data_IF_865296022399
#
_entry.id   IF_865296022399
#
_cell.length_a   1.000
_cell.length_b   1.000
_cell.length_c   1.000
_cell.angle_alpha   90.00
_cell.angle_beta   90.00
_cell.angle_gamma   90.00
#
_symmetry.space_group_name_H-M   'P 1'
#
loop_
_entity.id
_entity.type
_entity.pdbx_description
1 polymer ?
#
# COMPACT_ATOMS: atom_id res chain seq x y z
N UNK A 1 1.23 25.10 27.46
CA UNK A 1 1.93 24.98 26.61
C UNK A 1 2.99 26.32 26.16
N UNK A 2 4.54 25.55 26.26
CA UNK A 2 5.39 27.36 26.32
C UNK A 2 5.21 27.49 25.11
N UNK A 3 4.58 28.98 24.80
CA UNK A 3 4.61 30.26 23.75
C UNK A 3 5.37 30.03 22.69
N UNK A 4 6.57 29.55 22.20
CA UNK A 4 7.63 28.67 21.64
C UNK A 4 7.16 27.48 20.89
N UNK A 5 6.48 26.41 21.71
CA UNK A 5 5.54 25.48 20.84
C UNK A 5 4.71 26.05 20.06
N UNK A 6 4.05 26.58 20.45
CA UNK A 6 2.69 27.04 19.43
C UNK A 6 3.38 27.99 17.98
N UNK A 7 4.18 29.10 18.80
CA UNK A 7 4.66 29.80 17.45
C UNK A 7 5.21 28.48 15.84
N UNK A 8 6.20 27.68 16.82
CA UNK A 8 7.00 26.49 15.71
C UNK A 8 5.86 25.95 14.95
N UNK A 9 4.65 25.62 15.71
CA UNK A 9 3.27 24.64 15.24
C UNK A 9 2.51 25.71 14.31
N UNK A 10 2.38 27.00 14.17
CA UNK A 10 2.13 27.79 13.77
C UNK A 10 2.99 28.20 12.10
N UNK A 11 4.11 28.76 12.38
CA UNK A 11 4.77 27.97 11.22
C UNK A 11 5.06 26.93 10.61
N UNK A 12 5.64 26.03 11.15
CA UNK A 12 5.05 24.65 10.21
C UNK A 12 3.56 24.92 10.03
N UNK A 13 2.56 24.90 10.09
CA UNK A 13 1.31 25.22 9.61
C UNK A 13 1.24 26.22 8.51
N UNK A 14 1.76 27.06 8.69
CA UNK A 14 1.51 28.23 7.47
C UNK A 14 2.89 27.90 6.46
N UNK A 15 3.85 27.08 6.35
CA UNK A 15 4.52 26.25 5.65
C UNK A 15 4.05 25.01 4.60
N UNK A 16 3.16 24.17 5.74
CA UNK A 16 2.49 23.12 5.03
C UNK A 16 1.29 23.64 4.16
N UNK A 17 0.46 24.51 4.55
CA UNK A 17 -0.26 24.97 3.98
C UNK A 17 0.23 25.85 2.55
N UNK A 18 1.13 26.76 2.36
CA UNK A 18 2.06 27.16 1.22
C UNK A 18 2.74 26.21 0.12
N UNK A 19 3.14 24.85 0.69
CA UNK A 19 3.12 24.00 0.00
C UNK A 19 2.18 23.64 -1.08
N UNK A 20 1.17 22.89 0.00
CA UNK A 20 -0.18 22.47 -0.82
C UNK A 20 -0.88 23.23 -1.62
N UNK A 21 -0.77 24.88 -1.35
CA UNK A 21 -1.07 25.48 -2.03
C UNK A 21 -0.66 26.11 -3.32
N UNK A 22 0.67 25.69 -3.46
CA UNK A 22 2.01 26.41 -4.73
C UNK A 22 0.99 25.66 -6.21
N UNK A 23 0.85 26.37 -6.72
CA UNK A 23 0.16 25.78 -7.91
C UNK A 23 0.62 24.54 -9.13
N UNK A 24 -0.33 24.67 -10.25
CA UNK A 24 0.62 23.36 -11.43
C UNK A 24 1.42 24.00 -12.13
N UNK A 25 2.80 23.52 -11.72
CA UNK A 25 4.07 24.08 -12.27
C UNK A 25 4.48 22.88 -12.60
N UNK A 26 5.06 23.01 -13.91
CA UNK A 26 5.79 21.61 -14.66
C UNK A 26 6.68 21.28 -13.60
N UNK A 27 6.35 19.66 -13.66
CA UNK A 27 7.32 19.03 -12.66
C UNK A 27 8.40 18.36 -13.48
N UNK A 28 9.75 18.51 -13.38
CA UNK A 28 10.51 17.55 -13.77
C UNK A 28 10.90 17.10 -13.28
N UNK A 29 10.74 15.40 -13.00
CA UNK A 29 11.20 14.15 -12.37
C UNK A 29 12.83 13.81 -12.40
N UNK A 30 13.70 13.81 -11.76
CA UNK A 30 15.29 13.84 -11.90
C UNK A 30 15.56 11.75 -11.48
N UNK A 31 14.73 11.15 -10.84
CA UNK A 31 15.41 9.58 -10.44
C UNK A 31 14.15 8.64 -10.64
N UNK A 32 12.99 9.16 -10.18
CA UNK A 32 11.87 8.03 -10.23
C UNK A 32 10.19 8.87 -10.65
N UNK A 33 9.74 9.07 -11.51
CA UNK A 33 8.31 9.44 -11.70
C UNK A 33 7.44 8.98 -10.86
N UNK A 34 6.52 9.32 -10.13
CA UNK A 34 5.31 8.62 -9.24
C UNK A 34 4.88 7.81 -10.81
N UNK A 35 4.54 6.16 -10.50
CA UNK A 35 4.05 5.30 -11.20
C UNK A 35 2.60 5.59 -11.33
N UNK A 36 1.72 5.12 -12.53
CA UNK A 36 0.96 5.94 -12.51
C UNK A 36 -0.30 4.79 -12.38
N UNK A 37 -1.46 4.81 -12.28
CA UNK A 37 -2.91 4.40 -12.24
C UNK A 37 -2.58 2.79 -12.81
N UNK A 38 -1.82 2.68 -13.98
CA UNK A 38 -2.21 1.34 -14.41
C UNK A 38 -0.85 0.24 -14.03
N UNK A 39 0.33 1.04 -13.25
CA UNK A 39 0.92 0.57 -12.41
C UNK A 39 0.54 -0.18 -11.15
N UNK A 40 -0.50 0.89 -10.27
CA UNK A 40 -1.08 0.32 -9.27
C UNK A 40 -2.13 -1.20 -9.68
N UNK A 41 -3.10 -1.10 -10.70
CA UNK A 41 -3.85 -2.14 -11.29
C UNK A 41 -2.45 -3.41 -11.47
N UNK A 42 -1.33 -3.63 -12.51
CA UNK A 42 -0.86 -4.38 -12.45
C UNK A 42 0.12 -4.86 -11.14
N UNK A 43 0.40 -4.17 -9.73
CA UNK A 43 1.42 -4.60 -9.07
C UNK A 43 -0.34 -5.45 -8.27
N UNK A 44 -1.32 -4.78 -7.76
CA UNK A 44 -2.63 -5.54 -7.53
C UNK A 44 -3.03 -7.13 -8.32
N UNK A 45 -2.76 -7.46 -9.07
CA UNK A 45 -3.21 -8.59 -10.12
C UNK A 45 -1.95 -9.38 -10.22
N UNK A 46 -1.03 -8.82 -9.97
CA UNK A 46 0.29 -10.17 -10.02
C UNK A 46 0.69 -11.34 -9.40
N UNK A 47 -0.14 -11.16 -8.16
CA UNK A 47 0.19 -12.24 -7.23
C UNK A 47 -1.07 -13.23 -6.90
N UNK A 48 -1.87 -12.71 -7.82
CA UNK A 48 -3.58 -13.58 -7.65
C UNK A 48 -3.37 -15.01 -8.58
N UNK A 49 -3.08 -16.06 -7.88
CA UNK A 49 -3.52 -17.66 -8.70
C UNK A 49 -4.30 -17.49 -9.24
N UNK A 50 -3.84 -18.51 -10.44
CA UNK A 50 -5.05 -19.20 -11.65
C UNK A 50 -5.48 -17.98 -12.08
N UNK A 51 -4.74 -17.03 -12.41
CA UNK A 51 -5.02 -15.57 -13.50
C UNK A 51 -3.69 -15.30 -13.78
N UNK A 52 -4.17 -14.71 -15.38
CA UNK A 52 -3.14 -14.13 -16.41
C UNK A 52 -3.23 -12.65 -16.41
N UNK A 53 -2.32 -11.97 -16.91
CA UNK A 53 -2.85 -11.20 -17.27
C UNK A 53 -2.32 -10.19 -18.88
N UNK A 54 -3.29 -10.20 -19.36
CA UNK A 54 -2.96 -9.83 -21.05
C UNK A 54 -2.57 -8.03 -20.92
N UNK A 55 -1.49 -7.18 -21.05
CA UNK A 55 -1.53 -6.14 -21.01
C UNK A 55 -1.51 -5.84 -22.50
N UNK A 56 -2.34 -4.89 -23.23
CA UNK A 56 -2.69 -4.63 -24.67
C UNK A 56 -2.15 -3.23 -24.60
N UNK A 57 -0.73 -3.67 -25.24
CA UNK A 57 0.25 -2.29 -25.49
C UNK A 57 1.38 -2.85 -26.27
N UNK A 58 2.04 -1.89 -27.13
CA UNK A 58 3.54 -2.24 -27.03
C UNK A 58 4.63 -2.69 -26.06
N UNK A 59 5.70 -3.70 -26.51
CA UNK A 59 6.11 -4.31 -25.48
C UNK A 59 7.55 -3.37 -24.73
N UNK A 60 7.53 -1.95 -24.96
CA UNK A 60 8.42 -1.41 -24.69
C UNK A 60 7.65 -0.62 -23.12
N UNK A 61 6.35 -0.65 -22.99
CA UNK A 61 5.52 -0.11 -22.04
C UNK A 61 5.53 -1.09 -20.80
N UNK A 62 5.14 -2.24 -21.28
CA UNK A 62 5.32 -3.88 -20.36
C UNK A 62 6.52 -4.25 -19.73
N UNK A 63 8.27 -4.04 -20.41
CA UNK A 63 9.07 -3.76 -20.41
C UNK A 63 9.69 -2.87 -18.99
N UNK A 64 9.29 -2.03 -19.22
CA UNK A 64 9.58 -1.01 -17.88
C UNK A 64 8.64 -1.64 -16.60
N UNK A 65 7.62 -1.83 -16.68
CA UNK A 65 6.88 -3.10 -15.80
C UNK A 65 7.16 -3.90 -15.39
N UNK A 66 7.40 -4.92 -16.02
CA UNK A 66 8.55 -6.29 -15.92
C UNK A 66 9.84 -5.89 -14.87
N UNK A 67 10.41 -4.78 -15.26
CA UNK A 67 11.94 -4.51 -14.33
C UNK A 67 11.81 -3.91 -12.94
N UNK A 68 10.55 -3.17 -12.82
CA UNK A 68 10.28 -3.02 -11.79
C UNK A 68 9.64 -4.24 -10.61
N UNK A 69 9.21 -5.56 -11.07
CA UNK A 69 8.60 -6.03 -10.43
C UNK A 69 9.59 -7.44 -10.01
N UNK A 70 10.58 -7.30 -10.57
CA UNK A 70 12.19 -8.36 -9.94
C UNK A 70 12.39 -7.67 -8.34
N UNK A 71 12.19 -6.23 -8.20
CA UNK A 71 12.81 -6.05 -7.07
C UNK A 71 11.29 -6.01 -5.99
N UNK A 72 10.62 -6.31 -6.31
CA UNK A 72 9.35 -7.22 -5.16
C UNK A 72 9.30 -8.15 -4.75
N UNK A 73 10.26 -9.07 -5.04
CA UNK A 73 9.93 -10.38 -4.58
C UNK A 73 8.86 -11.08 -5.65
N UNK A 74 8.47 -10.85 -6.79
CA UNK A 74 7.00 -11.14 -7.62
C UNK A 74 7.72 -11.97 -8.22
N UNK A 75 7.51 -13.59 -8.14
CA UNK A 75 7.70 -14.37 -8.84
C UNK A 75 6.62 -14.23 -9.68
N UNK A 76 7.07 -13.65 -11.53
CA UNK A 76 6.70 -13.87 -12.48
C UNK A 76 6.15 -14.48 -13.44
N UNK A 77 6.42 -15.90 -12.62
CA UNK A 77 6.07 -17.49 -13.53
C UNK A 77 4.76 -17.28 -14.57
N UNK A 78 4.87 -16.83 -15.65
CA UNK A 78 4.46 -16.50 -16.65
C UNK A 78 3.17 -16.03 -16.79
N UNK A 79 3.03 -14.81 -15.79
CA UNK A 79 1.21 -14.45 -15.29
C UNK A 79 1.20 -13.29 -16.24
N UNK A 80 2.62 -12.61 -16.78
CA UNK A 80 1.90 -11.31 -17.53
C UNK A 80 2.40 -11.27 -19.07
N UNK A 81 1.96 -10.81 -19.65
CA UNK A 81 1.77 -11.36 -21.15
C UNK A 81 1.84 -9.51 -22.15
N UNK A 82 2.55 -9.76 -23.31
CA UNK A 82 1.71 -8.36 -23.68
C UNK A 82 1.36 -8.66 -25.06
N UNK A 83 0.57 -8.08 -26.10
CA UNK A 83 0.02 -8.01 -27.37
C UNK A 83 1.32 -7.71 -28.10
N UNK A 84 2.28 -7.16 -27.96
CA UNK A 84 3.17 -6.26 -28.74
C UNK A 84 2.44 -5.65 -29.89
N UNK A 85 1.64 -4.73 -29.61
CA UNK A 85 1.04 -3.54 -30.56
C UNK A 85 2.05 -3.11 -31.14
N UNK A 86 1.73 -3.55 -32.75
CA UNK A 86 2.38 -2.73 -33.40
C UNK A 86 2.15 -1.06 -34.02
N UNK A 87 2.98 -0.23 -34.90
CA UNK A 87 2.02 1.16 -35.62
C UNK A 87 1.10 1.00 -36.66
N UNK A 88 1.14 -0.31 -36.62
CA UNK A 88 -0.21 -0.51 -37.66
C UNK A 88 -1.02 -0.80 -37.11
N UNK A 89 -1.57 -2.16 -36.24
CA UNK A 89 -2.42 -2.05 -35.44
C UNK A 89 -2.75 -0.69 -34.83
N UNK A 90 -1.74 -0.01 -33.98
CA UNK A 90 -2.32 1.43 -33.93
C UNK A 90 -3.44 2.42 -34.64
N UNK A 91 -2.70 2.59 -35.80
CA UNK A 91 -3.04 3.67 -37.07
C UNK A 91 -4.63 2.97 -37.08
N UNK A 92 -4.56 1.58 -37.62
CA UNK A 92 -5.71 0.89 -38.06
C UNK A 92 -6.89 0.16 -37.08
N UNK A 93 -6.46 0.46 -35.95
CA UNK A 93 -7.63 -0.05 -34.63
C UNK A 93 -7.56 -1.15 -34.52
N UNK A 94 -7.18 -2.17 -34.99
CA UNK A 94 -7.14 -3.25 -35.04
C UNK A 94 -7.12 -4.06 -33.83
N UNK A 95 -8.06 -4.96 -32.88
CA UNK A 95 -8.13 -5.64 -32.14
C UNK A 95 -7.79 -7.42 -31.92
N UNK A 96 -7.64 -7.57 -33.21
CA UNK A 96 -7.41 -8.60 -34.04
C UNK A 96 -6.14 -9.71 -33.03
N UNK A 97 -5.10 -8.72 -32.47
CA UNK A 97 -4.27 -9.40 -31.85
C UNK A 97 -4.63 -9.66 -30.50
N UNK A 98 -5.42 -8.49 -29.80
CA UNK A 98 -5.79 -9.03 -28.58
C UNK A 98 -6.41 -10.01 -28.38
N UNK A 99 -7.51 -10.25 -29.30
CA UNK A 99 -8.19 -11.38 -29.54
C UNK A 99 -7.81 -13.32 -29.47
N UNK A 100 -6.64 -12.87 -30.54
CA UNK A 100 -5.04 -14.17 -30.71
C UNK A 100 -4.85 -14.27 -29.39
N UNK A 101 -4.28 -13.17 -29.11
CA UNK A 101 -4.04 -13.41 -27.36
C UNK A 101 -4.56 -14.26 -26.45
N UNK A 102 -5.80 -13.64 -26.21
CA UNK A 102 -6.93 -14.17 -24.89
C UNK A 102 -6.92 -15.18 -25.21
N UNK A 103 -7.22 -15.75 -26.63
CA UNK A 103 -7.47 -17.78 -27.24
C UNK A 103 -6.18 -17.80 -27.19
N UNK A 104 -5.00 -17.50 -27.45
CA UNK A 104 -3.86 -18.56 -27.31
C UNK A 104 -3.78 -18.36 -25.41
N UNK A 105 -4.07 -17.72 -24.85
CA UNK A 105 -3.30 -17.40 -23.56
C UNK A 105 -4.54 -18.87 -22.74
N UNK A 106 -5.83 -18.76 -22.62
CA UNK A 106 -6.69 -19.30 -22.31
C UNK A 106 -6.51 -20.90 -23.04
N UNK A 107 -6.32 -21.27 -23.80
CA UNK A 107 -5.81 -22.63 -24.33
C UNK A 107 -4.36 -23.13 -23.49
N UNK A 108 -3.21 -22.16 -23.67
CA UNK A 108 -2.10 -22.80 -23.19
C UNK A 108 -1.70 -22.38 -21.68
N UNK A 109 -2.44 -21.57 -20.88
CA UNK A 109 -2.27 -21.41 -19.75
C UNK A 109 -3.39 -22.17 -19.07
N UNK A 110 -4.41 -21.98 -19.57
CA UNK A 110 -6.04 -22.38 -18.91
C UNK A 110 -6.52 -21.92 -17.67
N UNK A 111 -5.90 -20.63 -17.14
CA UNK A 111 -6.24 -19.82 -15.85
C UNK A 111 -7.91 -19.93 -16.06
N UNK A 112 -8.54 -19.54 -14.66
CA UNK A 112 -9.61 -19.41 -14.70
C UNK A 112 -9.74 -17.69 -14.49
N UNK A 113 -8.79 -16.55 -14.56
CA UNK A 113 -9.20 -15.16 -15.05
C UNK A 113 -7.86 -15.00 -16.26
N UNK A 114 -8.48 -14.43 -16.73
CA UNK A 114 -7.79 -13.09 -17.81
C UNK A 114 -7.73 -12.12 -17.20
N UNK A 115 -6.97 -11.26 -16.57
CA UNK A 115 -7.20 -9.55 -16.89
C UNK A 115 -6.94 -9.03 -18.19
N UNK A 116 -7.79 -8.21 -18.55
CA UNK A 116 -7.01 -7.05 -19.42
C UNK A 116 -6.80 -6.07 -19.41
N UNK A 117 -5.80 -5.39 -19.83
CA UNK A 117 -5.18 -4.59 -19.03
C UNK A 117 -4.90 -3.24 -20.03
N UNK A 118 -5.11 -2.42 -20.02
CA UNK A 118 -4.79 -1.13 -21.15
C UNK A 118 -3.49 -0.49 -21.18
N UNK A 119 -2.90 -0.85 -21.93
CA UNK A 119 -1.77 0.04 -21.97
C UNK A 119 -1.83 1.67 -22.54
N UNK A 120 -1.26 2.38 -21.55
CA UNK A 120 -1.36 3.83 -22.26
C UNK A 120 -1.41 4.11 -23.76
N UNK A 121 -1.11 3.34 -24.79
CA UNK A 121 -1.05 3.46 -26.42
C UNK A 121 -2.89 3.26 -26.39
N UNK A 122 -3.18 2.06 -25.80
CA UNK A 122 -4.49 1.75 -26.26
C UNK A 122 -5.64 2.18 -25.67
N UNK A 123 -5.37 3.09 -24.68
CA UNK A 123 -6.21 3.49 -23.82
C UNK A 123 -6.56 5.31 -24.37
N UNK A 124 -5.66 5.92 -24.94
CA UNK A 124 -5.39 7.32 -26.35
C UNK A 124 -5.82 6.75 -27.50
N UNK A 125 -6.07 5.52 -28.25
CA UNK A 125 -6.35 5.35 -29.52
C UNK A 125 -8.21 4.84 -29.20
N UNK A 126 -8.47 4.73 -27.57
CA UNK A 126 -10.14 4.39 -27.39
C UNK A 126 -10.44 3.65 -27.45
N UNK A 127 -9.95 2.16 -27.80
CA UNK A 127 -9.64 1.10 -27.68
C UNK A 127 -10.96 0.17 -26.85
N UNK A 128 -11.89 0.10 -27.10
CA UNK A 128 -13.12 -0.61 -26.59
C UNK A 128 -12.53 -1.95 -25.76
N UNK A 129 -11.44 -1.92 -24.88
CA UNK A 129 -11.32 -3.20 -24.17
C UNK A 129 -12.16 -4.06 -23.72
N UNK A 130 -13.51 -3.72 -22.62
CA UNK A 130 -14.67 -3.99 -22.53
C UNK A 130 -15.55 -4.87 -23.43
N UNK A 131 -15.77 -3.82 -24.32
CA UNK A 131 -16.39 -4.46 -25.66
C UNK A 131 -16.02 -5.95 -26.42
N UNK A 132 -14.73 -6.12 -26.64
CA UNK A 132 -13.85 -6.71 -27.00
C UNK A 132 -13.67 -8.12 -26.03
N UNK A 133 -13.70 -7.78 -24.46
CA UNK A 133 -13.68 -8.95 -23.38
C UNK A 133 -15.47 -9.44 -23.27
N UNK A 134 -16.24 -8.75 -23.39
CA UNK A 134 -17.64 -8.98 -23.72
C UNK A 134 -17.72 -9.97 -25.01
N UNK A 135 -17.41 -9.67 -26.26
CA UNK A 135 -17.33 -10.44 -27.20
C UNK A 135 -16.40 -11.46 -27.02
N UNK A 136 -15.63 -11.69 -26.57
CA UNK A 136 -14.50 -12.66 -26.52
C UNK A 136 -14.92 -14.16 -25.13
N UNK A 137 -16.16 -13.45 -24.69
CA UNK A 137 -16.23 -14.34 -22.97
C UNK A 137 -17.06 -16.01 -23.43
N UNK A 138 -17.80 -15.77 -24.82
CA UNK A 138 -18.38 -17.31 -25.24
C UNK A 138 -17.05 -17.57 -26.00
N UNK A 139 -16.40 -17.38 -26.50
CA UNK A 139 -15.02 -17.94 -27.23
C UNK A 139 -14.26 -19.23 -26.52
N UNK A 140 -14.11 -18.29 -24.80
CA UNK A 140 -13.06 -18.72 -24.08
C UNK A 140 -13.59 -19.77 -22.72
N UNK A 141 -12.87 -20.14 -21.87
CA UNK A 141 -13.28 -20.82 -20.88
C UNK A 141 -12.90 -19.94 -19.70
N UNK A 142 -11.94 -19.31 -19.69
CA UNK A 142 -11.79 -17.93 -18.40
C UNK A 142 -12.79 -17.08 -18.60
N UNK A 143 -13.01 -16.78 -17.28
CA UNK A 143 -13.62 -14.96 -17.03
C UNK A 143 -12.41 -14.17 -17.63
N UNK A 144 -13.32 -13.21 -18.62
CA UNK A 144 -12.50 -11.71 -18.55
C UNK A 144 -12.73 -10.86 -18.12
N UNK A 145 -11.53 -9.80 -17.72
CA UNK A 145 -11.74 -8.78 -16.42
C UNK A 145 -11.26 -7.86 -17.19
N UNK A 146 -11.71 -6.79 -17.38
CA UNK A 146 -11.25 -5.49 -18.52
C UNK A 146 -10.94 -4.53 -17.47
N UNK A 147 -9.80 -4.07 -17.47
CA UNK A 147 -9.02 -2.30 -16.77
C UNK A 147 -8.71 -1.28 -18.09
N UNK A 148 -9.75 -0.36 -18.37
CA UNK A 148 -9.09 0.46 -19.25
C UNK A 148 -8.60 1.58 -19.47
N UNK A 149 -8.30 1.66 -17.82
CA UNK A 149 -7.42 2.76 -17.69
C UNK A 149 -6.30 3.58 -17.66
N UNK A 150 -5.38 2.92 -18.32
CA UNK A 150 -4.40 2.93 -19.20
C UNK A 150 -2.88 4.05 -18.57
N UNK A 151 -3.49 4.27 -17.35
CA UNK A 151 -2.33 5.22 -17.13
C UNK A 151 -2.36 6.86 -16.96
N UNK A 152 -3.82 7.45 -17.22
CA UNK A 152 -4.48 8.64 -17.03
C UNK A 152 -5.29 8.89 -16.47
N UNK A 153 -5.65 8.36 -15.10
CA UNK A 153 -6.82 8.53 -14.19
C UNK A 153 -5.93 8.68 -13.01
N UNK A 154 -4.95 8.75 -12.49
CA UNK A 154 -3.91 9.49 -11.31
C UNK A 154 -2.63 8.66 -11.44
N UNK A 155 -2.44 8.45 -10.33
CA UNK A 155 -1.23 7.64 -9.73
C UNK A 155 -1.56 6.18 -9.19
N UNK A 156 -0.37 5.41 -8.88
CA UNK A 156 -0.71 4.06 -8.44
C UNK A 156 -1.53 3.91 -7.47
N UNK A 157 -1.85 4.87 -6.88
CA UNK A 157 -2.85 4.58 -5.68
C UNK A 157 -4.57 4.67 -6.16
N UNK A 158 -4.62 5.42 -7.43
CA UNK A 158 -6.11 5.50 -7.63
C UNK A 158 -6.41 4.43 -8.83
N UNK A 159 -4.80 3.58 -9.36
CA UNK A 159 -5.08 2.14 -9.84
C UNK A 159 -5.33 0.96 -8.59
N UNK A 160 -4.59 1.18 -7.85
CA UNK A 160 -5.10 0.31 -7.02
C UNK A 160 -6.45 -0.38 -5.90
N UNK A 161 -6.96 1.22 -5.67
CA UNK A 161 -8.13 1.19 -5.33
C UNK A 161 -9.22 0.75 -6.34
N UNK A 162 -9.06 0.88 -7.64
CA UNK A 162 -9.58 0.33 -8.37
C UNK A 162 -9.11 -0.94 -9.06
N UNK A 163 -8.09 -1.60 -8.52
CA UNK A 163 -8.06 -3.00 -8.61
C UNK A 163 -9.46 -3.64 -7.64
N UNK A 164 -8.90 -3.16 -6.64
CA UNK A 164 -10.03 -3.27 -5.31
C UNK A 164 -11.09 -3.60 -5.29
N UNK A 165 -11.76 -2.79 -6.35
CA UNK A 165 -13.11 -2.40 -6.69
C UNK A 165 -13.69 -3.21 -7.65
N UNK A 166 -12.81 -3.52 -8.92
CA UNK A 166 -12.93 -4.54 -9.40
C UNK A 166 -12.87 -5.87 -9.25
N UNK A 167 -12.29 -6.50 -8.30
CA UNK A 167 -11.87 -7.38 -7.76
C UNK A 167 -12.80 -8.09 -7.22
N UNK A 168 -13.81 -6.98 -6.17
CA UNK A 168 -14.66 -7.54 -5.39
C UNK A 168 -15.97 -7.46 -6.19
N UNK A 169 -16.71 -6.62 -7.40
CA UNK A 169 -17.34 -6.17 -8.09
C UNK A 169 -17.30 -7.69 -8.78
N UNK A 170 -16.30 -8.34 -9.55
CA UNK A 170 -16.28 -8.93 -10.56
C UNK A 170 -15.85 -10.42 -9.87
N UNK A 171 -15.32 -10.28 -8.89
CA UNK A 171 -14.94 -12.17 -8.56
C UNK A 171 -15.78 -12.91 -7.69
N UNK A 172 -15.63 -11.50 -6.39
CA UNK A 172 -16.86 -12.07 -5.35
C UNK A 172 -18.08 -12.77 -5.91
N UNK A 173 -18.35 -13.93 -5.34
CA UNK A 173 -19.31 -14.50 -5.59
C UNK A 173 -21.19 -13.96 -4.72
N UNK A 174 -21.93 -13.91 -5.05
CA UNK A 174 -22.88 -13.28 -3.80
C UNK A 174 -23.08 -14.69 -3.09
N UNK A 175 -23.46 -15.21 -1.89
CA UNK A 175 -23.61 -15.44 -1.14
C UNK A 175 -23.96 -15.92 0.46
N UNK A 176 -25.21 -16.56 0.65
CA UNK A 176 -25.51 -16.51 2.31
C UNK A 176 -25.16 -16.89 3.27
N UNK A 177 -24.20 -18.01 3.03
CA UNK A 177 -23.51 -18.40 3.68
C UNK A 177 -22.00 -17.46 4.85
N UNK A 178 -22.20 -18.09 5.67
CA UNK A 178 -20.88 -17.64 6.65
C UNK A 178 -20.08 -18.63 6.93
N UNK A 179 -18.84 -17.99 7.38
CA UNK A 179 -18.19 -18.87 7.90
C UNK A 179 -17.01 -18.56 9.08
N UNK A 180 -17.96 -18.66 10.43
CA UNK A 180 -17.69 -17.95 11.88
C UNK A 180 -16.47 -17.92 12.06
N UNK A 181 -15.46 -16.70 12.29
CA UNK A 181 -14.20 -16.57 12.71
C UNK A 181 -13.31 -16.81 11.75
N UNK A 182 -13.69 -15.81 10.50
CA UNK A 182 -12.98 -15.41 9.10
C UNK A 182 -13.17 -13.93 8.88
N UNK A 183 -12.01 -13.78 8.49
CA UNK A 183 -12.15 -12.21 7.90
C UNK A 183 -10.95 -11.90 6.20
N UNK A 184 -11.32 -10.84 5.60
CA UNK A 184 -10.69 -10.73 4.58
C UNK A 184 -9.81 -9.48 4.87
N UNK A 185 -8.44 -9.76 4.37
CA UNK A 185 -7.95 -8.54 4.75
C UNK A 185 -7.85 -7.62 2.81
N UNK A 186 -8.18 -6.58 2.63
CA UNK A 186 -8.27 -5.51 1.86
C UNK A 186 -6.91 -4.56 2.02
N UNK A 187 -6.16 -4.29 1.04
CA UNK A 187 -5.16 -3.62 1.24
C UNK A 187 -3.85 -3.70 0.74
N UNK A 188 -3.96 -5.08 0.43
CA UNK A 188 -2.28 -5.74 0.32
C UNK A 188 -1.49 -5.81 -0.92
N UNK A 189 -1.47 -4.27 -1.52
CA UNK A 189 -0.42 -4.41 -2.63
C UNK A 189 1.11 -4.73 -2.25
N UNK A 190 1.42 -5.38 -3.04
CA UNK A 190 2.98 -5.79 -3.08
C UNK A 190 4.13 -4.84 -3.63
N UNK A 191 3.39 -3.74 -4.30
CA UNK A 191 4.27 -2.48 -4.20
C UNK A 191 4.56 -1.99 -2.67
N UNK A 192 3.71 -2.08 -1.41
CA UNK A 192 3.85 -1.52 -0.41
C UNK A 192 5.03 -2.25 0.22
N UNK A 193 6.24 -1.10 0.92
CA UNK A 193 6.79 -1.78 1.73
C UNK A 193 7.15 -3.01 2.89
N UNK A 194 6.94 -4.37 2.59
CA UNK A 194 7.39 -5.45 3.24
C UNK A 194 5.71 -6.02 3.72
N UNK A 195 4.83 -5.33 2.52
CA UNK A 195 3.50 -5.94 2.88
C UNK A 195 3.33 -7.58 3.51
N UNK A 196 3.81 -8.46 2.77
CA UNK A 196 4.14 -9.98 3.41
C UNK A 196 4.48 -9.86 4.38
N UNK A 197 5.28 -9.25 5.07
CA UNK A 197 5.67 -9.42 6.45
C UNK A 197 4.51 -8.96 7.40
N UNK A 198 3.97 -7.62 6.80
CA UNK A 198 2.83 -6.83 8.04
C UNK A 198 1.66 -8.30 7.85
N UNK A 199 1.30 -8.86 6.68
CA UNK A 199 0.48 -9.66 6.47
C UNK A 199 0.39 -10.56 7.61
N UNK A 200 1.76 -10.86 7.19
CA UNK A 200 1.75 -12.64 8.35
C UNK A 200 1.73 -11.72 9.94
N UNK A 201 1.95 -10.71 9.94
CA UNK A 201 2.06 -10.12 11.74
C UNK A 201 0.78 -9.75 12.12
N UNK A 202 -0.07 -9.39 11.11
CA UNK A 202 -1.83 -8.91 11.36
C UNK A 202 -2.27 -10.76 11.26
N UNK A 203 -1.82 -11.53 10.68
CA UNK A 203 -2.58 -12.50 10.38
C UNK A 203 -2.19 -13.53 12.14
N UNK A 204 -0.48 -13.17 12.59
CA UNK A 204 -0.43 -14.00 13.78
C UNK A 204 -1.19 -13.25 14.79
N UNK A 205 -1.57 -11.31 15.12
CA UNK A 205 -2.59 -10.77 16.43
C UNK A 205 -3.69 -11.20 16.16
N UNK A 206 -4.25 -11.49 14.77
CA UNK A 206 -5.69 -12.48 14.89
C UNK A 206 -6.15 -13.46 15.76
N UNK A 207 -5.32 -14.48 14.99
CA UNK A 207 -5.27 -15.83 15.32
C UNK A 207 -5.10 -15.61 17.16
N UNK A 208 -4.07 -15.07 17.69
CA UNK A 208 -3.77 -14.85 19.25
C UNK A 208 -4.82 -13.75 20.10
N UNK A 209 -5.17 -12.96 19.27
CA UNK A 209 -5.87 -12.19 19.92
C UNK A 209 -7.64 -12.58 19.84
N UNK A 210 -7.95 -13.23 18.70
CA UNK A 210 -9.46 -13.35 18.83
C UNK A 210 -9.68 -15.24 17.88
N UNK A 211 -8.76 -15.32 17.42
CA UNK A 211 -8.80 -16.92 17.04
C UNK A 211 -9.19 -17.06 15.65
N UNK A 212 -8.93 -15.66 14.84
CA UNK A 212 -9.91 -15.55 13.86
C UNK A 212 -8.64 -16.17 12.80
N UNK A 213 -9.38 -16.59 11.62
CA UNK A 213 -8.79 -16.70 10.14
C UNK A 213 -8.82 -15.93 9.23
N UNK A 214 -7.89 -15.86 8.15
CA UNK A 214 -8.06 -14.99 7.13
C UNK A 214 -8.55 -16.47 6.02
N UNK A 215 -9.62 -15.85 5.20
CA UNK A 215 -10.76 -16.27 4.26
C UNK A 215 -9.80 -15.72 2.73
N UNK A 216 -9.60 -14.47 2.72
CA UNK A 216 -8.99 -13.52 1.27
C UNK A 216 -8.34 -12.83 1.83
N UNK A 217 -7.13 -12.18 1.10
CA UNK A 217 -6.47 -11.23 0.74
C UNK A 217 -6.56 -10.74 -0.35
N UNK A 218 -7.11 -9.26 -0.69
CA UNK A 218 -6.79 -8.48 -1.42
C UNK A 218 -5.55 -7.63 -1.55
N UNK A 219 -4.58 -7.58 -2.41
CA UNK A 219 -4.32 -8.80 -3.44
C UNK A 219 -2.64 -9.14 -2.96
N UNK A 220 -2.64 -9.97 -2.20
CA UNK A 220 -1.40 -10.65 -1.92
C UNK A 220 -1.37 -11.93 -1.20
N UNK A 221 -0.70 -12.90 -2.59
CA UNK A 221 -0.77 -14.29 -2.47
C UNK A 221 -1.75 -15.04 -2.06
N UNK A 222 -2.98 -15.19 -3.06
CA UNK A 222 -4.61 -15.16 -3.07
C UNK A 222 -4.70 -15.98 -4.60
N UNK A 223 -5.63 -16.97 -3.93
CA UNK A 223 -6.20 -17.03 -5.61
C UNK A 223 -7.72 -16.78 -5.42
N UNK A 224 -7.94 -17.24 -7.00
CA UNK A 224 -9.25 -16.74 -7.45
C UNK A 224 -10.56 -17.32 -6.70
N UNK A 225 -10.20 -18.99 -6.41
CA UNK A 225 -10.75 -19.62 -5.16
C UNK A 225 -11.28 -18.83 -3.88
N UNK A 226 -10.20 -18.09 -3.18
CA UNK A 226 -10.21 -17.22 -2.09
C UNK A 226 -10.90 -16.07 -2.39
N UNK A 227 -10.72 -15.01 -3.24
CA UNK A 227 -11.41 -14.17 -3.67
C UNK A 227 -12.93 -14.24 -3.84
N UNK A 228 -13.33 -15.10 -4.71
CA UNK A 228 -14.39 -16.00 -4.91
C UNK A 228 -15.72 -15.86 -3.84
N UNK A 229 -14.67 -16.77 -2.74
CA UNK A 229 -15.73 -17.43 -1.11
C UNK A 229 -15.17 -15.77 -0.75
N UNK A 230 -14.92 -14.99 -0.69
CA UNK A 230 -14.67 -13.75 0.31
C UNK A 230 -16.04 -13.05 0.62
N UNK A 231 -16.96 -13.18 0.04
CA UNK A 231 -18.38 -13.18 0.70
C UNK A 231 -19.09 -13.46 1.96
N UNK A 232 -17.68 -14.90 2.40
CA UNK A 232 -18.20 -15.66 3.18
C UNK A 232 -17.91 -15.49 4.70
N UNK A 233 -17.07 -14.18 4.20
CA UNK A 233 -16.30 -14.01 6.02
C UNK A 233 -16.94 -12.99 6.51
N UNK A 234 -16.67 -12.85 8.12
CA UNK A 234 -17.98 -12.50 9.09
C UNK A 234 -17.13 -10.76 9.55
N UNK A 235 -16.11 -10.30 8.72
CA UNK A 235 -15.11 -9.51 9.26
C UNK A 235 -14.31 -8.68 7.98
N UNK A 236 -14.47 -7.67 7.56
CA UNK A 236 -13.40 -7.04 6.64
C UNK A 236 -12.55 -6.36 6.95
N UNK A 237 -11.35 -6.27 6.89
CA UNK A 237 -10.48 -5.49 7.59
C UNK A 237 -9.55 -4.78 6.06
N UNK A 238 -9.88 -3.04 6.17
CA UNK A 238 -9.45 -2.19 5.20
C UNK A 238 -8.33 -1.55 5.78
N UNK A 239 -6.78 -2.35 5.32
CA UNK A 239 -5.10 -1.91 6.05
C UNK A 239 -4.91 -0.27 5.31
N UNK A 240 -5.49 -0.37 4.20
CA UNK A 240 -4.67 0.93 3.36
C UNK A 240 -6.34 1.74 2.93
N UNK A 241 -6.16 3.24 3.17
CA UNK A 241 -6.99 4.21 2.64
C UNK A 241 -7.47 3.40 1.07
N UNK A 242 -6.87 2.98 0.52
CA UNK A 242 -7.34 2.82 -0.76
C UNK A 242 -8.02 1.73 -0.79
N UNK A 243 -8.20 1.06 -0.03
CA UNK A 243 -9.09 -0.14 0.21
C UNK A 243 -10.57 0.27 1.04
N UNK A 244 -11.02 0.89 1.53
CA UNK A 244 -12.01 1.66 2.27
C UNK A 244 -13.47 1.19 1.49
N UNK A 245 -13.19 1.98 0.24
CA UNK A 245 -14.37 1.79 -1.14
C UNK A 245 -14.59 0.41 -1.13
N UNK A 246 -13.82 -0.60 -1.41
CA UNK A 246 -14.00 -2.03 -1.77
C UNK A 246 -14.49 -2.72 -0.33
N UNK A 247 -13.84 -2.09 1.03
CA UNK A 247 -14.97 -2.81 2.04
C UNK A 247 -16.28 -2.07 2.17
N UNK A 248 -16.27 -0.82 1.57
CA UNK A 248 -17.89 -0.68 1.68
C UNK A 248 -18.54 -1.23 0.91
N UNK A 249 -18.02 -1.90 -0.40
CA UNK A 249 -19.37 -2.60 -1.07
C UNK A 249 -19.32 -3.95 -0.18
N UNK A 250 -18.10 -4.31 -0.27
CA UNK A 250 -18.69 -5.82 0.69
C UNK A 250 -19.58 -5.65 1.89
N UNK A 251 -19.31 -4.37 2.35
CA UNK A 251 -20.14 -4.22 3.55
C UNK A 251 -21.72 -4.25 3.72
N UNK A 252 -22.00 -3.73 1.76
CA UNK A 252 -22.92 -3.22 1.38
C UNK A 252 -23.57 -4.53 0.86
N UNK A 253 -23.33 -5.52 0.43
CA UNK A 253 -23.24 -6.72 -0.20
C UNK A 253 -23.82 -7.93 0.75
N UNK A 254 -23.10 -7.82 1.39
CA UNK A 254 -22.92 -9.16 2.37
C UNK A 254 -23.51 -8.74 4.07
N UNK A 255 -23.33 -7.76 4.08
CA UNK A 255 -23.38 -7.20 5.75
C UNK A 255 -22.34 -7.05 6.32
N UNK A 256 -21.60 -7.34 5.82
CA UNK A 256 -20.01 -7.65 6.80
C UNK A 256 -19.66 -6.59 6.85
N UNK A 257 -19.37 -6.06 8.00
CA UNK A 257 -18.28 -5.16 8.90
C UNK A 257 -17.48 -4.80 8.36
N UNK A 258 -16.80 -3.91 8.68
CA UNK A 258 -15.16 -3.41 8.26
C UNK A 258 -14.58 -2.64 9.28
N UNK A 259 -13.42 -2.99 9.14
CA UNK A 259 -12.53 -2.14 10.43
C UNK A 259 -11.60 -1.62 9.71
N UNK A 260 -11.04 -0.27 9.24
CA UNK A 260 -10.21 0.68 8.62
C UNK A 260 -9.19 0.39 10.02
N UNK A 261 -7.65 0.77 9.39
CA UNK A 261 -6.21 0.67 9.73
C UNK A 261 -5.57 -0.52 9.78
N UNK A 262 -3.72 0.29 9.89
CA UNK A 262 -2.51 -0.95 10.26
C UNK A 262 -2.76 -0.52 11.66
N UNK A 263 -2.00 -1.73 11.99
CA UNK A 263 -1.73 -1.47 13.66
C UNK A 263 -0.21 -1.08 13.76
N UNK A 264 0.27 0.45 13.64
CA UNK A 264 1.24 0.72 14.18
C UNK A 264 1.63 0.83 14.95
N UNK A 265 2.66 0.64 15.85
CA UNK A 265 3.08 0.88 17.21
C UNK A 265 2.61 0.36 18.53
N UNK A 266 2.94 0.17 19.63
CA UNK A 266 1.94 -0.69 21.02
C UNK A 266 0.93 0.01 20.87
N UNK A 267 0.74 1.19 21.28
CA UNK A 267 -0.66 1.73 21.46
C UNK A 267 -1.42 1.65 20.03
N UNK A 268 -1.05 1.73 18.93
CA UNK A 268 -1.91 1.81 17.46
C UNK A 268 -2.07 -0.04 17.49
N UNK A 269 -1.95 -1.12 17.95
CA UNK A 269 -1.64 -1.86 17.95
C UNK A 269 -2.58 -2.32 18.65
N UNK A 270 -2.47 -1.87 20.15
CA UNK A 270 -3.66 -2.15 21.11
C UNK A 270 -5.14 -1.49 20.46
N UNK A 271 -4.96 -0.23 20.32
CA UNK A 271 -6.60 0.05 19.55
C UNK A 271 -6.79 -0.33 18.18
N UNK A 272 -6.33 -0.50 17.87
CA UNK A 272 -6.75 -1.55 16.87
C UNK A 272 -7.73 -2.60 16.42
N UNK A 273 -6.72 -3.80 17.93
CA UNK A 273 -7.42 -4.72 18.34
C UNK A 273 -8.98 -4.60 18.89
N UNK A 274 -8.73 -3.43 19.87
CA UNK A 274 -9.92 -2.70 20.04
C UNK A 274 -10.82 -2.56 19.86
N UNK A 275 -10.54 -1.72 18.52
CA UNK A 275 -11.99 -1.64 17.41
C UNK A 275 -12.33 -2.97 16.84
N UNK A 276 -11.55 -3.96 16.08
CA UNK A 276 -11.83 -5.06 15.97
C UNK A 276 -12.61 -5.45 17.09
N UNK A 277 -12.28 -5.67 18.49
CA UNK A 277 -13.36 -6.42 19.56
C UNK A 277 -14.64 -5.46 19.70
N UNK A 278 -14.90 -4.66 19.39
CA UNK A 278 -15.71 -3.81 19.87
C UNK A 278 -16.92 -4.56 18.50
N UNK A 279 -16.21 -4.27 17.10
CA UNK A 279 -17.09 -4.82 16.28
C UNK A 279 -17.43 -6.26 15.51
N UNK A 280 -16.51 -6.96 16.47
CA UNK A 280 -17.15 -8.97 16.44
C UNK A 280 -17.40 -8.90 17.52
N UNK A 281 -17.60 -8.30 18.79
CA UNK A 281 -18.33 -8.30 19.93
C UNK A 281 -17.38 -9.62 20.91
N UNK A 282 -16.30 -9.57 20.59
CA UNK A 282 -15.66 -10.50 21.41
C UNK A 282 -14.16 -9.79 22.18
N UNK A 283 -14.11 -9.77 23.26
CA UNK A 283 -12.87 -9.76 24.12
C UNK A 283 -11.42 -10.28 23.34
N UNK A 284 -10.44 -8.94 23.53
CA UNK A 284 -8.88 -9.75 23.33
C UNK A 284 -8.78 -10.79 24.49
N UNK A 285 -7.90 -11.39 23.66
CA UNK A 285 -7.12 -12.51 24.64
C UNK A 285 -6.30 -11.90 25.70
N UNK A 286 -6.63 -12.16 26.98
CA UNK A 286 -6.07 -11.30 28.04
C UNK A 286 -4.26 -11.33 28.00
N UNK A 287 -3.35 -12.53 27.87
CA UNK A 287 -1.92 -12.79 27.54
C UNK A 287 -1.82 -11.51 26.23
N UNK A 288 -3.07 -11.35 25.19
CA UNK A 288 -2.08 -10.62 23.72
C UNK A 288 -2.24 -8.56 24.75
N UNK A 289 -3.22 -8.47 24.77
CA UNK A 289 -3.85 -7.21 25.67
C UNK A 289 -2.61 -7.37 26.63
N UNK A 290 -2.24 -7.94 28.01
CA UNK A 290 -1.29 -8.11 29.18
C UNK A 290 -0.33 -7.89 28.62
N UNK A 291 0.33 -8.31 27.07
CA UNK A 291 1.94 -8.38 26.50
C UNK A 291 2.01 -6.37 26.22
N UNK A 292 1.26 -6.68 25.54
CA UNK A 292 0.73 -5.05 24.34
C UNK A 292 0.67 -4.04 25.68
N UNK A 293 0.10 -3.91 26.74
CA UNK A 293 0.02 -3.13 27.89
C UNK A 293 1.38 -2.68 28.59
N UNK A 294 2.56 -4.29 28.83
CA UNK A 294 3.95 -4.01 29.11
C UNK A 294 4.64 -3.30 28.29
N UNK A 295 4.77 -3.67 27.21
CA UNK A 295 5.74 -2.83 26.06
C UNK A 295 5.21 -1.76 25.88
N UNK A 296 3.71 -0.94 26.00
CA UNK A 296 3.35 0.34 26.23
C UNK A 296 4.14 1.03 27.68
N UNK A 297 4.28 0.29 28.73
CA UNK A 297 4.50 1.09 29.82
C UNK A 297 5.96 0.81 29.95
N UNK A 298 6.78 0.07 29.17
CA UNK A 298 8.65 0.11 29.02
C UNK A 298 8.92 0.68 28.22
N UNK A 299 7.95 1.61 27.31
CA UNK A 299 8.08 2.51 26.17
C UNK A 299 8.08 3.64 26.79
N UNK A 300 6.72 4.17 28.11
CA UNK A 300 6.58 5.23 28.50
C UNK A 300 7.39 5.58 29.68
N UNK A 301 8.63 4.36 30.38
CA UNK A 301 9.33 4.70 31.24
C UNK A 301 10.85 4.83 30.18
N UNK A 302 10.67 4.17 29.46
CA UNK A 302 12.09 4.74 28.78
C UNK A 302 12.06 6.06 27.76
N UNK A 303 11.06 6.63 27.86
CA UNK A 303 10.59 8.25 27.29
C UNK A 303 11.41 8.94 28.83
N UNK A 304 10.92 8.48 29.94
CA UNK A 304 10.74 9.45 30.90
C UNK A 304 12.30 9.83 31.38
N UNK A 305 13.61 8.52 31.20
CA UNK A 305 14.93 8.17 31.39
C UNK A 305 15.64 8.47 30.47
N UNK A 306 15.08 9.18 29.19
CA UNK A 306 15.77 10.08 28.66
C UNK A 306 15.77 11.38 28.55
N UNK A 307 14.21 12.05 28.46
CA UNK A 307 13.74 13.00 29.13
C UNK A 307 14.28 14.01 30.57
N UNK A 308 15.12 12.57 31.11
CA UNK A 308 15.57 13.05 32.42
C UNK A 308 17.30 12.65 31.84
N UNK A 309 17.66 12.46 31.13
CA UNK A 309 19.46 12.42 30.76
C UNK A 309 19.49 13.45 29.40
N UNK A 310 18.53 13.92 29.00
CA UNK A 310 19.16 14.77 27.80
C UNK A 310 18.40 16.18 27.46
N UNK A 311 18.68 16.90 26.80
CA UNK A 311 18.89 18.37 26.36
C UNK A 311 18.42 18.34 25.10
N UNK A 312 18.33 17.25 24.07
CA UNK A 312 18.16 17.65 22.78
C UNK A 312 17.08 16.84 22.16
N UNK A 313 16.59 17.54 21.39
CA UNK A 313 14.89 17.22 20.84
C UNK A 313 15.58 16.28 19.80
N UNK A 314 14.92 15.35 20.00
CA UNK A 314 15.10 14.31 18.64
C UNK A 314 14.31 14.10 18.03
N UNK A 315 13.90 14.28 16.64
CA UNK A 315 13.46 14.78 15.58
C UNK A 315 13.48 13.40 14.34
N UNK A 316 12.10 13.62 13.57
CA UNK A 316 12.02 12.72 12.47
C UNK A 316 11.53 13.70 11.46
N UNK A 317 11.75 12.97 10.46
CA UNK A 317 11.21 13.38 8.62
C UNK A 317 10.79 11.81 7.99
N UNK A 318 9.31 11.82 7.74
CA UNK A 318 8.88 10.42 7.25
C UNK A 318 8.21 10.96 6.44
N UNK A 319 8.51 10.08 5.02
CA UNK A 319 8.28 10.18 3.96
C UNK A 319 7.56 8.15 3.41
N UNK A 320 6.56 8.15 2.68
CA UNK A 320 6.48 7.42 2.32
C UNK A 320 4.45 7.06 1.92
N UNK A 321 3.79 6.09 2.00
CA UNK A 321 2.60 5.62 1.58
C UNK A 321 1.73 6.50 2.79
N UNK A 322 0.58 7.25 2.36
CA UNK A 322 -0.29 7.80 3.67
C UNK A 322 -0.08 6.81 5.07
N UNK A 323 -0.91 5.84 5.26
CA UNK A 323 -1.09 4.77 6.46
C UNK A 323 0.14 4.70 7.00
N UNK A 324 1.17 4.26 6.60
CA UNK A 324 2.41 4.47 6.92
C UNK A 324 3.36 5.63 7.36
N UNK A 325 3.27 6.67 6.55
CA UNK A 325 3.74 8.06 7.19
C UNK A 325 2.80 8.37 8.56
N UNK A 326 1.31 8.55 8.58
CA UNK A 326 0.59 8.27 9.94
C UNK A 326 0.97 7.60 10.80
N UNK A 327 0.51 6.47 10.85
CA UNK A 327 0.73 5.59 12.04
C UNK A 327 2.34 5.18 12.48
N UNK A 328 3.56 5.08 11.48
CA UNK A 328 4.92 5.24 12.15
C UNK A 328 5.09 6.53 12.89
N UNK A 329 4.81 7.55 12.41
CA UNK A 329 4.51 8.87 12.93
C UNK A 329 4.22 9.37 14.26
N UNK A 330 2.84 8.57 14.23
CA UNK A 330 2.61 8.54 15.93
C UNK A 330 3.40 7.67 16.59
N UNK A 331 3.59 6.75 16.40
CA UNK A 331 4.14 5.39 16.94
C UNK A 331 5.75 6.66 17.66
N UNK A 332 6.23 6.95 16.37
CA UNK A 332 7.83 7.85 16.96
C UNK A 332 7.37 8.81 17.80
N UNK A 333 6.26 9.81 17.88
CA UNK A 333 5.69 10.58 18.80
C UNK A 333 5.60 10.11 19.83
N UNK A 334 4.22 9.03 20.12
CA UNK A 334 4.09 8.03 21.30
C UNK A 334 6.55 7.86 21.82
N UNK A 335 6.67 8.01 21.13
CA UNK A 335 8.26 7.83 22.04
C UNK A 335 9.09 8.93 22.21
N UNK A 336 8.76 9.95 21.51
CA UNK A 336 8.72 11.37 22.34
C UNK A 336 10.15 11.94 20.96
N UNK A 337 9.90 11.40 20.09
CA UNK A 337 10.46 12.14 18.85
C UNK A 337 9.17 13.08 17.94
N UNK A 338 9.55 14.21 18.03
CA UNK A 338 9.12 15.01 17.17
C UNK A 338 9.28 15.15 15.80
N UNK A 339 8.05 15.11 14.79
CA UNK A 339 8.02 14.87 13.58
C UNK A 339 8.23 16.34 12.88
N UNK A 340 9.32 16.33 12.06
CA UNK A 340 9.27 17.94 11.53
C UNK A 340 8.56 17.79 9.88
N UNK A 341 8.22 16.68 9.43
CA UNK A 341 7.69 16.27 8.26
C UNK A 341 7.11 15.20 8.18
N UNK A 342 5.77 14.99 7.37
CA UNK A 342 5.02 13.68 7.12
C UNK A 342 4.89 14.19 5.90
N UNK A 343 5.25 13.42 4.90
CA UNK A 343 4.88 13.22 3.58
C UNK A 343 4.34 12.25 2.70
N UNK A 344 3.55 12.27 2.21
CA UNK A 344 2.85 11.66 1.55
C UNK A 344 3.31 11.49 0.16
N UNK A 345 3.85 10.31 -0.82
CA UNK A 345 4.75 10.00 -1.44
C UNK A 345 3.52 9.79 -3.25
N UNK A 346 2.11 9.69 -2.97
CA UNK A 346 1.31 9.72 -3.70
C UNK A 346 0.02 10.35 -3.74
N UNK A 347 -0.87 10.80 -4.54
CA UNK A 347 -1.99 11.68 -4.29
C UNK A 347 -3.35 11.06 -3.47
N UNK A 348 -4.05 11.84 -2.87
CA UNK A 348 -5.30 11.10 -2.26
C UNK A 348 -5.94 11.67 -3.04
N UNK A 349 -6.51 11.85 -4.19
CA UNK A 349 -7.71 12.10 -4.89
C UNK A 349 -8.47 10.87 -5.12
N UNK A 350 -9.73 11.67 -4.59
CA UNK A 350 -10.63 10.55 -4.38
C UNK A 350 -10.59 9.99 -3.57
N UNK A 351 -9.83 10.07 -2.06
CA UNK A 351 -9.63 9.16 -0.70
C UNK A 351 -9.50 10.21 0.20
N UNK A 352 -10.57 10.29 1.42
CA UNK A 352 -10.54 11.54 2.27
C UNK A 352 -9.39 11.03 3.21
N UNK A 353 -8.41 12.40 3.15
CA UNK A 353 -7.50 12.27 3.90
C UNK A 353 -7.93 13.00 5.41
N UNK A 354 -7.76 11.68 6.65
CA UNK A 354 -7.87 12.44 7.36
C UNK A 354 -7.54 13.12 8.76
N UNK A 355 -5.97 13.39 7.97
CA UNK A 355 -4.69 14.03 8.83
C UNK A 355 -4.29 15.28 8.32
N UNK A 356 -4.48 16.42 8.57
CA UNK A 356 -4.23 17.93 7.91
C UNK A 356 -2.71 18.26 8.44
N UNK A 357 -2.13 17.34 9.01
CA UNK A 357 -1.01 17.04 8.79
C UNK A 357 0.15 16.89 8.30
N UNK A 358 -0.17 15.93 7.15
CA UNK A 358 -0.05 15.32 5.98
C UNK A 358 0.89 16.03 5.21
N UNK A 359 1.98 16.16 4.60
CA UNK A 359 2.08 16.89 3.10
C UNK A 359 1.99 16.25 1.97
N UNK A 360 1.30 16.33 0.95
CA UNK A 360 1.16 15.42 -0.51
C UNK A 360 1.83 16.69 -1.29
N UNK A 361 3.40 16.27 -1.28
CA UNK A 361 3.93 17.10 -2.30
C UNK A 361 4.07 16.75 -3.70
N UNK A 362 3.97 17.93 -4.83
CA UNK A 362 3.40 17.81 -5.96
C UNK A 362 4.48 17.44 -7.01
N UNK A 363 6.34 17.73 -6.20
CA UNK A 363 7.18 17.48 -7.26
C UNK A 363 8.30 16.72 -6.11
N UNK A 364 8.82 15.99 -7.08
CA UNK A 364 9.97 15.09 -6.17
C UNK A 364 11.26 15.85 -5.99
N UNK A 365 11.44 16.98 -6.46
CA UNK A 365 12.30 18.32 -6.05
C UNK A 365 11.97 18.95 -4.81
N UNK A 366 10.96 19.11 -4.26
CA UNK A 366 10.65 19.58 -2.90
C UNK A 366 10.71 18.69 -1.89
N UNK A 367 10.40 16.92 -2.11
CA UNK A 367 10.98 16.18 -1.39
C UNK A 367 12.36 15.97 -0.83
N UNK A 368 13.64 16.27 -2.05
CA UNK A 368 14.78 16.29 -2.12
C UNK A 368 15.09 17.36 -1.26
N UNK A 369 14.62 18.38 -1.71
CA UNK A 369 14.99 19.69 -0.81
C UNK A 369 15.16 19.48 0.62
N UNK A 370 14.07 19.24 1.32
CA UNK A 370 13.53 18.32 2.36
C UNK A 370 14.47 17.70 3.04
N UNK A 371 14.96 16.75 2.41
CA UNK A 371 15.53 15.10 2.92
C UNK A 371 16.98 15.95 2.88
N UNK A 372 17.55 16.49 1.94
CA UNK A 372 18.98 17.07 1.95
C UNK A 372 18.99 18.40 2.91
N UNK A 373 17.82 18.37 3.50
CA UNK A 373 18.26 19.77 4.89
C UNK A 373 17.97 19.20 5.87
N UNK A 374 17.59 18.18 5.97
CA UNK A 374 17.76 17.26 7.37
C UNK A 374 18.98 16.74 7.87
N UNK A 375 19.26 17.21 9.29
CA UNK A 375 20.57 17.06 9.64
C UNK A 375 20.70 16.64 11.28
N UNK A 376 21.00 15.41 11.40
CA UNK A 376 21.22 14.92 13.17
C UNK A 376 19.72 14.19 13.40
N UNK A 377 19.32 13.78 12.92
CA UNK A 377 17.03 13.58 12.58
C UNK A 377 17.48 11.87 12.66
N UNK A 378 16.22 11.16 12.36
CA UNK A 378 15.76 9.86 11.85
C UNK A 378 15.18 10.54 10.52
N UNK A 379 15.77 9.91 9.15
CA UNK A 379 15.02 10.36 8.25
C UNK A 379 14.76 8.71 7.76
N UNK A 380 12.77 8.81 8.02
CA UNK A 380 12.34 7.06 6.95
C UNK A 380 11.70 7.45 5.81
N UNK A 381 11.99 6.64 5.05
CA UNK A 381 11.88 6.89 3.58
C UNK A 381 11.76 5.59 2.96
N UNK A 382 12.13 5.79 1.32
CA UNK A 382 12.32 4.57 0.33
C UNK A 382 13.88 5.31 -0.28
N UNK A 383 14.84 4.29 -0.77
CA UNK A 383 16.06 4.19 -0.65
C UNK A 383 16.71 5.50 -1.55
N UNK A 384 15.91 6.21 -2.52
CA UNK A 384 16.18 6.83 -2.80
C UNK A 384 16.73 8.40 -2.21
N UNK A 385 15.23 8.37 -1.25
CA UNK A 385 15.66 9.81 -0.66
C UNK A 385 16.31 9.49 0.68
N UNK A 386 16.69 8.38 0.89
CA UNK A 386 17.50 7.62 2.12
C UNK A 386 18.94 7.69 1.51
N UNK A 387 19.61 7.28 0.23
CA UNK A 387 20.74 7.70 -0.66
C UNK A 387 20.88 9.25 -0.32
N UNK A 388 20.24 10.30 -0.88
CA UNK A 388 19.91 11.83 -0.58
C UNK A 388 20.17 11.77 0.60
N UNK A 389 19.68 11.94 1.48
CA UNK A 389 19.87 11.99 3.40
C UNK A 389 21.58 12.10 3.65
N UNK A 390 21.44 13.02 4.38
CA UNK A 390 22.48 13.63 5.18
C UNK A 390 23.39 12.13 6.05
N UNK A 391 24.37 12.01 6.26
CA UNK A 391 25.28 10.79 6.94
C UNK A 391 24.98 10.88 8.04
N UNK A 392 24.99 12.04 8.74
CA UNK A 392 24.83 12.32 10.54
C UNK A 392 22.97 11.48 10.31
N UNK A 393 22.35 11.86 9.71
CA UNK A 393 20.71 11.19 10.18
C UNK A 393 20.77 9.77 10.39
N UNK A 394 20.15 9.34 11.29
CA UNK A 394 19.60 7.52 11.77
C UNK A 394 18.56 7.13 10.41
N UNK A 395 19.00 6.32 9.50
CA UNK A 395 18.25 5.72 7.91
C UNK A 395 17.39 4.96 8.51
N UNK A 396 16.47 4.77 7.90
CA UNK A 396 15.10 4.03 8.27
C UNK A 396 14.13 3.84 6.37
N UNK A 397 14.71 2.58 6.31
CA UNK A 397 13.20 2.00 4.59
C UNK A 397 12.25 1.80 5.50
N UNK A 398 11.22 2.34 5.03
CA UNK A 398 9.90 1.94 5.31
C UNK A 398 8.56 2.84 3.87
N UNK A 399 9.42 2.58 3.03
CA UNK A 399 8.61 3.07 1.55
C UNK A 399 9.26 2.02 0.23
N UNK A 400 8.96 1.82 -0.79
CA UNK A 400 8.95 1.57 -1.87
C UNK A 400 9.34 3.01 -2.47
N UNK A 401 10.70 3.25 -3.82
CA UNK A 401 10.73 1.81 -4.08
C UNK A 401 12.50 1.61 -3.33
N UNK A 402 12.92 0.29 -3.46
CA UNK A 402 13.88 -0.55 -3.05
C UNK A 402 14.49 -0.58 -4.30
N UNK A 403 15.98 0.15 -4.29
CA UNK A 403 16.74 0.06 -5.83
C UNK A 403 18.19 -0.70 -5.37
N UNK A 404 18.84 -1.15 -4.08
CA UNK A 404 19.73 -1.60 -3.92
C UNK A 404 19.08 -3.13 -3.37
N UNK A 405 19.26 -3.80 -4.28
CA UNK A 405 18.63 -5.28 -4.18
C UNK A 405 18.64 -6.04 -2.90
N UNK A 406 17.86 -6.04 -2.23
CA UNK A 406 18.04 -6.68 -1.18
C UNK A 406 16.87 -8.05 -0.75
N UNK A 407 17.34 -9.01 -0.44
CA UNK A 407 16.26 -10.05 0.16
C UNK A 407 15.20 -9.29 1.31
N UNK A 408 14.26 -9.19 0.99
CA UNK A 408 13.46 -8.87 1.59
C UNK A 408 12.78 -10.07 2.88
N UNK A 409 13.08 -9.46 4.32
CA UNK A 409 13.26 -10.22 5.23
C UNK A 409 11.92 -10.43 5.27
N UNK A 410 11.04 -11.55 4.87
CA UNK A 410 9.67 -11.83 5.14
C UNK A 410 9.26 -11.80 6.60
N UNK A 411 9.71 -11.94 7.29
CA UNK A 411 9.18 -12.03 8.92
C UNK A 411 9.55 -10.72 9.42
N UNK A 412 10.18 -9.13 8.95
CA UNK A 412 10.61 -8.28 9.54
C UNK A 412 9.20 -7.56 9.24
N UNK A 413 8.51 -7.37 10.10
CA UNK A 413 7.31 -6.15 9.79
C UNK A 413 7.53 -4.54 10.23
N UNK A 414 6.58 -4.09 9.58
CA UNK A 414 7.10 -2.97 9.93
C UNK A 414 5.36 -2.36 11.35
N UNK A 415 4.49 -3.34 11.15
CA UNK A 415 3.14 -3.42 11.66
C UNK A 415 3.43 -4.49 12.54
N UNK A 416 2.28 -3.78 13.70
CA UNK A 416 2.02 -4.87 15.06
C UNK A 416 3.41 -4.82 16.25
N UNK A 417 3.29 -6.15 16.84
CA UNK A 417 4.30 -5.68 18.27
C UNK A 417 6.04 -5.84 17.73
N UNK A 418 6.02 -7.00 16.24
CA UNK A 418 7.55 -6.88 16.26
C UNK A 418 8.01 -5.67 15.46
N UNK A 419 6.67 -4.95 14.44
CA UNK A 419 7.30 -3.93 13.68
C UNK A 419 7.61 -3.08 14.64
N UNK A 420 6.68 -2.18 15.80
CA UNK A 420 7.29 -1.51 16.99
C UNK A 420 8.67 -1.77 17.11
N UNK A 421 8.70 -2.98 17.76
CA UNK A 421 10.37 -3.64 18.22
C UNK A 421 11.18 -3.23 17.24
N UNK A 422 11.14 -3.74 16.04
CA UNK A 422 11.82 -3.32 14.90
C UNK A 422 11.99 -1.92 14.49
N UNK A 423 11.34 -0.71 14.57
CA UNK A 423 10.94 0.47 14.52
C UNK A 423 11.92 1.18 16.08
N UNK A 424 11.60 0.51 17.07
CA UNK A 424 12.10 0.70 18.69
C UNK A 424 13.61 0.74 18.70
N UNK A 425 14.35 -0.39 17.29
CA UNK A 425 15.82 -0.85 17.71
C UNK A 425 16.67 0.60 16.79
N UNK A 426 16.07 0.62 15.86
CA UNK A 426 16.30 1.84 15.07
C UNK A 426 16.73 3.40 16.01
N UNK A 427 15.34 4.02 17.08
CA UNK A 427 15.60 4.96 17.78
C UNK A 427 15.91 4.67 18.66
N UNK A 428 16.61 3.58 19.24
CA UNK A 428 18.27 3.52 20.34
C UNK A 428 19.08 3.64 19.30
N UNK A 429 19.07 3.07 17.97
CA UNK A 429 20.37 3.46 17.06
C UNK A 429 20.69 4.93 17.32
N UNK A 430 19.67 5.65 16.68
CA UNK A 430 19.07 6.96 16.92
C UNK A 430 20.11 8.02 17.88
N UNK A 431 19.43 7.07 19.27
CA UNK A 431 19.93 7.59 20.42
C UNK A 431 21.48 8.01 20.71
N UNK A 432 21.82 6.70 20.13
CA UNK A 432 23.60 6.53 20.65
C UNK A 432 24.46 7.39 19.52
N UNK A 433 23.71 7.88 18.27
CA UNK A 433 24.41 8.79 17.74
C UNK A 433 24.31 10.57 18.12
N UNK A 434 23.69 10.65 18.51
CA UNK A 434 23.07 12.24 19.76
C UNK A 434 23.88 12.58 20.60
N UNK A 435 25.31 11.18 21.02
CA UNK A 435 25.74 11.35 21.73
C UNK A 435 27.12 12.13 21.38
#
# INVERSE_FOLDING_TARGET
MPQKKQENLEKQWVKIKSINERGNGMSLTRFLPTPSDRMGILWSLLSIEESVIIEYGPAGTTHFSVSLFGELDIEQKNRLYTTHMSEADVVMGDATRLEKAIKEVDKNNKPKVIFVVASSVAAVIGVDIKGICNYMQSEVNARLVAFDQGGFRGDYSAGVKEAYKMLVNELVVDTDKRDENTYNIIGASLWSYRMRSDINEVKRLLFEAFGLKMKACFCSDTSIEELEKAGEATLNIAIQKTAVEASKILETRFNTPYVYGMPYGYEGTLQWLQQISSVIGKEINPKVAGALREKIGMSKQYQMYKRMLRRDIMQATVIGEYDAVVGISDFLQQLGIEINYKICTHSLKGIDADREDVIFLKTEKETIDIVKEAKKEMVLADDTMLSLADDSNTKLRIAPPVIKGMVLARHLPLAGIYGADYVLEYVQQYVQTLK
#
